data_IF_789433150135
#
_entry.id   IF_789433150135
#
_cell.length_a   1.000
_cell.length_b   1.000
_cell.length_c   1.000
_cell.angle_alpha   90.00
_cell.angle_beta   90.00
_cell.angle_gamma   90.00
#
_symmetry.space_group_name_H-M   'P 1'
#
loop_
_entity.id
_entity.type
_entity.pdbx_description
1 polymer ?
#
# COMPACT_ATOMS: atom_id res chain seq x y z
N UNK A 1 -33.19 10.81 1.62
CA UNK A 1 -32.52 11.02 2.88
C UNK A 1 -31.29 10.78 2.03
N UNK A 2 -29.64 12.27 2.31
CA UNK A 2 -28.71 12.12 1.36
C UNK A 2 -27.89 11.47 2.72
N UNK A 3 -27.13 10.32 2.26
CA UNK A 3 -26.27 9.72 3.23
C UNK A 3 -25.43 10.77 3.47
N UNK A 4 -24.56 10.78 4.39
CA UNK A 4 -23.46 12.08 4.69
C UNK A 4 -22.85 10.64 3.91
N UNK A 5 -21.80 11.82 2.71
CA UNK A 5 -20.74 11.26 2.24
C UNK A 5 -19.81 11.50 3.11
N UNK A 6 -19.42 10.71 3.94
CA UNK A 6 -18.03 10.84 4.93
C UNK A 6 -17.02 11.05 3.52
N UNK A 7 -16.80 12.17 3.56
CA UNK A 7 -15.46 12.88 3.26
C UNK A 7 -14.47 12.56 3.71
N UNK A 8 -13.90 11.78 2.81
CA UNK A 8 -12.01 11.38 3.79
C UNK A 8 -11.75 12.68 3.51
N UNK A 9 -11.73 13.45 4.58
CA UNK A 9 -10.80 14.52 4.67
C UNK A 9 -9.31 13.77 4.29
N UNK A 10 -8.70 13.92 3.07
CA UNK A 10 -7.10 13.26 2.79
C UNK A 10 -6.23 14.41 4.28
N UNK A 11 -6.53 13.62 4.99
CA UNK A 11 -4.87 14.07 6.04
C UNK A 11 -3.79 14.42 5.19
N UNK A 12 -2.99 15.28 4.85
CA UNK A 12 -2.05 15.00 4.45
C UNK A 12 -0.82 14.68 5.70
N UNK A 13 -0.41 13.20 5.76
CA UNK A 13 0.05 12.26 6.83
C UNK A 13 1.31 12.26 5.92
N UNK A 14 2.25 12.68 6.51
CA UNK A 14 3.35 12.01 5.77
C UNK A 14 3.64 10.64 5.67
N UNK A 15 4.29 9.99 4.70
CA UNK A 15 4.53 8.89 4.68
C UNK A 15 5.80 8.70 5.91
N UNK A 16 6.08 7.54 6.32
CA UNK A 16 6.61 7.07 7.31
C UNK A 16 8.07 6.44 5.90
N UNK A 17 9.30 6.56 6.49
CA UNK A 17 10.52 5.95 5.89
C UNK A 17 10.17 4.18 5.27
N UNK A 18 9.60 3.63 6.33
CA UNK A 18 9.09 1.72 6.18
C UNK A 18 8.04 1.98 4.46
N UNK A 19 6.98 3.25 4.64
CA UNK A 19 6.21 3.46 3.63
C UNK A 19 6.67 3.66 2.67
N UNK A 20 7.86 4.28 2.37
CA UNK A 20 8.31 5.11 1.08
C UNK A 20 9.14 3.87 0.38
N UNK A 21 9.90 3.32 1.49
CA UNK A 21 10.92 2.34 0.75
C UNK A 21 10.08 1.16 0.28
N UNK A 22 8.84 0.79 1.14
CA UNK A 22 8.05 -0.49 0.93
C UNK A 22 7.62 -0.16 -0.37
N UNK A 23 6.88 1.07 -0.95
CA UNK A 23 6.24 1.79 -2.06
C UNK A 23 7.75 1.65 -3.20
N UNK A 24 8.70 2.02 -3.26
CA UNK A 24 9.49 2.33 -3.96
C UNK A 24 9.72 0.79 -4.74
N UNK A 25 10.07 -0.14 -3.68
CA UNK A 25 10.08 -1.46 -4.13
C UNK A 25 9.41 -1.96 -5.03
N UNK A 26 7.77 -1.49 -4.71
CA UNK A 26 6.68 -2.05 -5.50
C UNK A 26 6.61 -1.27 -6.90
N UNK A 27 6.73 0.08 -6.85
CA UNK A 27 6.92 0.73 -8.04
C UNK A 27 8.16 0.19 -9.06
N UNK A 28 9.41 0.04 -8.14
CA UNK A 28 10.35 -0.35 -9.06
C UNK A 28 9.77 -2.05 -9.78
N UNK A 29 9.51 -2.94 -8.86
CA UNK A 29 8.77 -4.19 -9.69
C UNK A 29 7.41 -3.95 -10.43
N UNK A 30 6.67 -3.01 -10.32
CA UNK A 30 5.55 -2.75 -11.33
C UNK A 30 5.82 -1.72 -12.73
N UNK A 31 7.34 -1.45 -12.56
CA UNK A 31 7.48 -0.56 -13.57
C UNK A 31 7.13 0.56 -13.43
N UNK A 32 6.23 0.99 -12.33
CA UNK A 32 5.48 2.27 -11.79
C UNK A 32 4.25 2.77 -12.72
N UNK A 33 4.00 1.53 -13.57
CA UNK A 33 2.46 1.73 -14.03
C UNK A 33 1.56 0.63 -14.19
N UNK A 34 0.28 0.50 -14.32
CA UNK A 34 -0.61 -0.51 -14.38
C UNK A 34 -0.46 -1.74 -15.34
N UNK A 35 0.35 -1.06 -16.60
CA UNK A 35 0.55 -1.52 -18.02
C UNK A 35 1.14 -2.33 -17.95
N UNK A 36 2.03 -3.07 -17.13
CA UNK A 36 3.24 -3.55 -17.13
C UNK A 36 2.96 -4.72 -17.81
N UNK A 37 3.89 -5.32 -18.59
CA UNK A 37 3.94 -6.71 -18.88
C UNK A 37 3.65 -8.06 -18.02
N UNK A 38 2.92 -8.93 -18.04
CA UNK A 38 2.50 -9.85 -17.14
C UNK A 38 3.79 -10.77 -16.76
N UNK A 39 3.80 -10.68 -15.44
CA UNK A 39 5.17 -11.49 -14.73
C UNK A 39 5.77 -12.42 -15.42
N UNK A 40 7.11 -12.87 -15.99
CA UNK A 40 7.50 -14.01 -17.15
C UNK A 40 7.75 -15.14 -16.03
N UNK A 41 7.15 -15.36 -14.74
CA UNK A 41 7.35 -16.54 -13.75
C UNK A 41 6.04 -17.14 -13.90
N UNK A 42 4.78 -16.09 -13.78
CA UNK A 42 3.52 -16.57 -13.32
C UNK A 42 2.57 -16.26 -14.46
N UNK A 43 2.93 -15.68 -15.71
CA UNK A 43 2.07 -14.72 -16.61
C UNK A 43 1.11 -14.50 -15.90
N UNK A 44 0.93 -13.73 -14.81
CA UNK A 44 0.05 -13.05 -13.72
C UNK A 44 0.10 -11.30 -14.02
N UNK A 45 -0.47 -10.67 -14.14
CA UNK A 45 0.00 -9.08 -13.55
C UNK A 45 0.88 -8.96 -12.41
N UNK A 46 2.20 -8.18 -12.62
CA UNK A 46 3.50 -8.17 -11.99
C UNK A 46 2.78 -8.13 -10.52
N UNK A 47 1.75 -7.06 -10.44
CA UNK A 47 1.11 -7.20 -8.95
C UNK A 47 0.46 -7.90 -8.47
N UNK A 48 0.02 -9.06 -8.97
CA UNK A 48 -0.39 -10.06 -8.57
C UNK A 48 0.39 -11.47 -8.40
N UNK A 49 1.50 -11.52 -9.20
CA UNK A 49 3.04 -12.52 -8.98
C UNK A 49 2.86 -12.73 -7.67
N UNK A 50 3.72 -13.70 -6.85
CA UNK A 50 3.90 -13.65 -5.37
C UNK A 50 4.67 -12.81 -4.59
N UNK A 51 5.67 -11.95 -5.92
CA UNK A 51 6.35 -11.41 -5.31
C UNK A 51 5.84 -9.84 -5.29
N UNK A 52 5.12 -9.02 -6.14
CA UNK A 52 3.80 -8.16 -6.47
C UNK A 52 3.12 -8.19 -5.17
N UNK A 53 2.66 -9.50 -4.61
CA UNK A 53 1.72 -9.64 -3.45
C UNK A 53 2.49 -9.21 -2.04
N UNK A 54 3.59 -9.91 -2.49
CA UNK A 54 4.48 -9.57 -1.02
C UNK A 54 5.07 -8.38 -0.65
N UNK A 55 5.22 -6.99 -1.84
CA UNK A 55 6.18 -6.16 -1.42
C UNK A 55 4.29 -5.12 -1.45
N UNK A 56 3.10 -5.65 -1.98
CA UNK A 56 1.84 -4.79 -1.38
C UNK A 56 1.74 -5.14 -0.11
N UNK A 57 1.81 -6.10 0.65
CA UNK A 57 1.85 -7.02 2.06
C UNK A 57 2.93 -5.89 2.62
N UNK A 58 4.06 -6.15 2.12
CA UNK A 58 4.57 -4.95 2.95
C UNK A 58 4.64 -3.93 3.02
N UNK A 59 4.11 -2.91 2.12
CA UNK A 59 3.15 -1.91 2.41
C UNK A 59 2.28 -1.48 3.33
N UNK A 60 1.60 -2.53 3.42
CA UNK A 60 -0.10 -2.77 4.25
C UNK A 60 0.66 -2.51 5.43
N UNK A 61 1.71 -3.17 5.94
CA UNK A 61 1.91 -3.87 6.73
C UNK A 61 3.29 -2.59 7.56
N UNK A 62 3.96 -1.89 6.58
CA UNK A 62 4.13 -0.69 7.03
C UNK A 62 3.13 0.63 7.35
N UNK A 63 2.37 0.64 6.60
CA UNK A 63 0.99 1.69 6.80
C UNK A 63 0.31 1.11 8.14
N UNK A 64 -0.01 -0.34 8.09
CA UNK A 64 -0.02 -0.51 9.81
C UNK A 64 0.17 0.06 11.04
N UNK A 65 1.58 -0.48 10.39
CA UNK A 65 2.33 -0.06 11.76
C UNK A 65 2.58 1.19 12.24
N UNK A 66 2.50 2.46 11.13
CA UNK A 66 2.41 3.74 11.57
C UNK A 66 0.78 4.31 12.03
N UNK A 67 -0.29 3.12 11.43
CA UNK A 67 -1.40 3.69 11.94
C UNK A 67 -1.57 3.09 13.59
N UNK A 68 -1.30 1.95 13.66
CA UNK A 68 -1.35 1.49 15.34
C UNK A 68 -0.49 2.14 15.87
N UNK A 69 0.99 3.44 15.61
CA UNK A 69 0.89 4.22 16.61
C UNK A 69 0.50 5.61 16.41
N UNK A 70 0.00 6.07 15.80
CA UNK A 70 -1.00 6.99 15.94
C UNK A 70 -2.27 7.23 16.06
N UNK A 71 -3.21 5.55 16.48
CA UNK A 71 -4.33 5.19 16.99
C UNK A 71 -3.12 4.60 18.01
N UNK A 72 -3.17 5.34 19.54
CA UNK A 72 -2.52 4.24 20.60
C UNK A 72 -3.52 3.59 20.51
N UNK A 73 -3.47 2.08 20.56
CA UNK A 73 -4.36 1.17 21.49
C UNK A 73 -5.48 1.72 22.30
N UNK A 74 -7.09 1.92 21.40
CA UNK A 74 -8.11 2.21 22.33
C UNK A 74 -8.40 1.20 23.89
N UNK A 75 -7.91 2.08 24.99
CA UNK A 75 -7.93 0.90 26.00
C UNK A 75 -8.91 0.47 26.23
N UNK A 76 -8.73 -0.93 26.09
CA UNK A 76 -9.59 -1.64 26.85
C UNK A 76 -8.98 -2.62 27.80
#
# INVERSE_FOLDING_TARGET
>A
MAEPTREHRATNIPWSDGEEYAYRLLVEHTGGTETVPPCPRCNSPERDCPEGKSLRRSLRDATRARTGRITPKAAR
#
